data_IF_864796707351
#
_entry.id   IF_864796707351
#
_cell.length_a   1.000
_cell.length_b   1.000
_cell.length_c   1.000
_cell.angle_alpha   90.00
_cell.angle_beta   90.00
_cell.angle_gamma   90.00
#
_symmetry.space_group_name_H-M   'P 1'
#
loop_
_entity.id
_entity.type
_entity.pdbx_description
1 polymer ?
#
# COMPACT_ATOMS: atom_id res chain seq x y z
N UNK A 1 1.37 2.61 -5.03
CA UNK A 1 0.43 3.85 -6.27
C UNK A 1 -0.97 3.32 -6.46
N UNK A 2 -2.06 4.26 -6.03
CA UNK A 2 -3.30 4.61 -6.29
C UNK A 2 -3.65 4.72 -7.73
N UNK A 3 -4.15 3.74 -8.14
CA UNK A 3 -4.70 3.48 -9.81
C UNK A 3 -5.93 4.12 -9.67
N UNK A 4 -7.11 3.84 -9.00
CA UNK A 4 -8.16 4.68 -8.66
C UNK A 4 -8.53 3.66 -7.15
N UNK A 5 -9.67 4.70 -7.18
CA UNK A 5 -10.15 5.05 -5.28
C UNK A 5 -9.44 6.17 -4.41
N UNK A 6 -9.74 6.03 -3.04
CA UNK A 6 -9.06 6.40 -2.32
C UNK A 6 -8.80 5.68 -0.80
N UNK A 7 -7.81 6.14 -0.24
CA UNK A 7 -7.49 5.59 0.76
C UNK A 7 -7.11 6.43 2.05
N UNK A 8 -7.08 6.01 3.12
CA UNK A 8 -6.38 6.60 4.55
C UNK A 8 -5.13 5.67 4.81
N UNK A 9 -3.78 6.38 4.76
CA UNK A 9 -2.72 5.53 5.11
C UNK A 9 -2.20 6.21 6.58
N UNK A 10 -2.08 5.41 7.33
CA UNK A 10 -1.58 5.47 8.67
C UNK A 10 0.06 5.25 9.06
N UNK A 11 1.01 6.54 9.36
CA UNK A 11 2.16 6.12 9.86
C UNK A 11 3.03 6.81 10.96
N UNK A 12 3.39 6.51 11.61
CA UNK A 12 4.04 7.11 13.15
C UNK A 12 2.70 7.51 13.75
N UNK A 13 1.38 7.56 13.66
CA UNK A 13 0.34 8.22 14.18
C UNK A 13 -0.35 9.35 13.13
N UNK A 14 0.34 9.96 12.30
CA UNK A 14 -0.24 10.37 11.15
C UNK A 14 -0.80 9.45 10.20
N UNK A 15 -2.39 10.23 9.57
CA UNK A 15 -3.07 9.69 8.66
C UNK A 15 -3.02 10.79 7.88
N UNK A 16 -2.41 9.76 6.32
CA UNK A 16 -2.65 11.19 5.42
C UNK A 16 -3.65 10.19 4.27
N UNK A 17 -4.69 11.06 3.49
CA UNK A 17 -5.66 10.85 2.59
C UNK A 17 -4.82 10.43 0.89
N UNK A 18 -4.76 9.96 0.56
CA UNK A 18 -4.33 9.43 -0.83
C UNK A 18 -4.69 8.79 -1.94
N UNK A 19 -5.48 9.49 -2.73
CA UNK A 19 -6.30 9.39 -4.17
C UNK A 19 -5.75 8.81 -5.42
N UNK A 20 -6.71 8.44 -6.39
CA UNK A 20 -6.36 7.96 -7.58
C UNK A 20 -4.89 8.78 -8.39
N UNK A 21 -3.89 8.33 -8.93
CA UNK A 21 -3.00 9.21 -9.63
C UNK A 21 -1.70 9.18 -7.94
N UNK A 22 -1.75 9.12 -6.96
CA UNK A 22 -0.64 9.73 -6.22
C UNK A 22 -0.08 8.34 -5.27
N UNK A 23 0.82 8.60 -4.88
CA UNK A 23 1.96 7.63 -4.83
C UNK A 23 2.57 7.63 -3.44
N UNK A 24 2.43 6.73 -2.63
CA UNK A 24 3.10 6.57 -1.30
C UNK A 24 4.34 5.86 -1.46
N UNK A 25 5.27 6.54 -0.20
CA UNK A 25 6.77 5.41 -0.07
C UNK A 25 6.62 5.14 0.86
N UNK A 26 6.58 4.11 1.37
CA UNK A 26 7.09 3.16 2.66
C UNK A 26 8.89 3.22 3.33
N UNK A 27 9.01 3.45 4.44
CA UNK A 27 10.41 3.17 4.38
C UNK A 27 10.61 1.66 5.15
N UNK A 28 11.81 0.95 5.04
CA UNK A 28 11.58 -0.31 5.34
C UNK A 28 11.58 -0.09 7.11
N UNK A 29 10.80 -1.14 8.00
CA UNK A 29 10.53 -1.57 9.26
C UNK A 29 9.51 -0.51 9.65
N UNK A 30 9.18 0.56 8.88
CA UNK A 30 8.10 1.74 9.22
C UNK A 30 7.19 1.01 9.52
N UNK A 31 6.03 1.07 10.71
CA UNK A 31 4.92 0.61 10.49
C UNK A 31 3.30 1.32 10.25
N UNK A 32 2.64 0.63 9.34
CA UNK A 32 2.10 0.89 8.74
C UNK A 32 0.72 0.57 8.26
N UNK A 33 -0.30 1.67 8.00
CA UNK A 33 -1.78 0.69 8.22
C UNK A 33 -2.43 0.96 6.71
N UNK A 34 -2.93 0.69 6.28
CA UNK A 34 -4.07 1.29 5.05
C UNK A 34 -5.23 0.79 5.20
N UNK A 35 -6.25 1.81 5.30
CA UNK A 35 -7.59 1.37 4.98
C UNK A 35 -8.29 2.28 3.58
N UNK A 36 -9.10 1.37 2.89
CA UNK A 36 -9.72 1.82 2.29
C UNK A 36 -11.13 2.56 2.23
N UNK A 37 -11.55 3.79 1.74
CA UNK A 37 -12.26 4.79 2.25
C UNK A 37 -13.14 4.39 0.90
N UNK A 38 -12.94 4.08 -0.11
CA UNK A 38 -13.99 3.49 -0.92
C UNK A 38 -13.00 2.41 -2.21
N UNK A 39 -14.18 1.55 -3.12
CA UNK A 39 -13.44 0.77 -4.09
C UNK A 39 -12.34 1.39 -4.56
N UNK A 40 -11.24 0.48 -4.58
CA UNK A 40 -9.77 0.69 -4.69
C UNK A 40 -8.66 -0.23 -5.14
N UNK A 41 -8.08 0.27 -6.31
CA UNK A 41 -6.77 -0.30 -6.78
C UNK A 41 -5.70 0.06 -6.81
N UNK A 42 -4.97 -0.80 -6.28
CA UNK A 42 -3.18 -0.15 -5.69
C UNK A 42 -2.30 -1.05 -6.28
N UNK A 43 -1.45 -0.37 -6.55
CA UNK A 43 0.14 -1.06 -7.25
C UNK A 43 0.73 -1.29 -5.57
N UNK A 44 1.30 -2.22 -5.32
CA UNK A 44 2.28 -2.03 -4.36
C UNK A 44 3.68 -3.08 -4.94
N UNK A 45 4.67 -2.45 -4.46
CA UNK A 45 5.68 -2.94 -5.02
C UNK A 45 7.16 -3.30 -3.97
N UNK A 46 7.82 -4.01 -3.54
CA UNK A 46 8.82 -4.20 -2.38
C UNK A 46 9.95 -4.12 -3.43
N UNK A 47 10.88 -4.20 -2.19
CA UNK A 47 12.54 -4.21 -2.32
C UNK A 47 12.90 -4.41 -0.91
N UNK A 48 13.39 -5.59 -1.06
CA UNK A 48 13.86 -7.14 -1.60
C UNK A 48 12.00 -7.23 -1.66
N UNK A 49 11.97 -8.61 -2.88
CA UNK A 49 10.94 -9.22 -2.71
C UNK A 49 10.63 -10.47 -1.74
N UNK A 50 9.13 -10.11 -1.56
CA UNK A 50 8.63 -10.78 -0.37
C UNK A 50 8.56 -12.05 -0.87
N UNK A 51 8.96 -13.09 -0.55
CA UNK A 51 8.91 -14.42 -0.32
C UNK A 51 7.71 -15.22 0.21
N UNK A 52 6.91 -14.97 0.99
CA UNK A 52 5.64 -15.09 1.70
C UNK A 52 5.08 -14.98 0.50
N UNK A 53 4.69 -13.61 -0.16
CA UNK A 53 3.70 -13.60 -1.56
C UNK A 53 4.36 -14.65 -2.14
N UNK A 54 4.91 -14.73 -2.79
CA UNK A 54 5.19 -15.60 -3.94
C UNK A 54 5.69 -16.93 -3.63
N UNK A 55 5.00 -17.18 -2.43
CA UNK A 55 4.74 -18.86 -2.10
C UNK A 55 3.65 -19.13 -1.93
N UNK A 56 2.89 -18.32 -2.77
CA UNK A 56 1.46 -18.02 -3.14
C UNK A 56 0.95 -17.99 -4.54
N UNK A 57 1.82 -17.85 -5.30
CA UNK A 57 1.78 -18.42 -6.52
C UNK A 57 1.69 -19.72 -7.05
N UNK A 58 0.18 -19.84 -7.62
CA UNK A 58 0.35 -21.65 -8.22
C UNK A 58 0.49 -21.35 -9.82
N UNK A 59 0.71 -22.35 -10.33
CA UNK A 59 0.79 -22.28 -12.06
C UNK A 59 -0.49 -22.26 -12.38
#
# INVERSE_FOLDING_TARGET
FVISGKIAMTMNGETTIVSAGEQIHVPGDAMHEVKALEDTVMIENFTPLREDLLATITE
#
